data_IF_854841958398
#
_entry.id   IF_854841958398
#
_cell.length_a   1.000
_cell.length_b   1.000
_cell.length_c   1.000
_cell.angle_alpha   90.00
_cell.angle_beta   90.00
_cell.angle_gamma   90.00
#
_symmetry.space_group_name_H-M   'P 1'
#
loop_
_entity.id
_entity.type
_entity.pdbx_description
1 polymer ?
#
# COMPACT_ATOMS: atom_id res chain seq x y z
N UNK A 1 -11.73 10.86 -12.59
CA UNK A 1 -12.45 10.89 -11.26
C UNK A 1 -11.13 10.31 -10.35
N UNK A 2 -11.22 10.66 -9.18
CA UNK A 2 -10.22 10.72 -8.18
C UNK A 2 -10.55 9.70 -7.08
N UNK A 3 -10.15 8.56 -6.45
CA UNK A 3 -10.31 7.87 -5.60
C UNK A 3 -8.88 7.93 -4.97
N UNK A 4 -8.84 8.07 -3.53
CA UNK A 4 -7.94 7.67 -2.68
C UNK A 4 -8.52 7.31 -1.45
N UNK A 5 -7.65 5.83 -0.88
CA UNK A 5 -7.71 4.91 -0.46
C UNK A 5 -6.42 4.90 0.72
N UNK A 6 -6.01 4.43 1.94
CA UNK A 6 -5.30 4.64 2.98
C UNK A 6 -6.08 3.10 4.24
N UNK A 7 -5.32 2.34 4.46
CA UNK A 7 -5.04 1.35 5.28
C UNK A 7 -4.16 0.88 5.86
N UNK A 8 -4.39 0.56 7.83
CA UNK A 8 -3.56 0.55 8.50
C UNK A 8 -3.86 -0.90 8.75
N UNK A 9 -2.57 -1.60 8.76
CA UNK A 9 -2.94 -2.94 9.45
C UNK A 9 -1.66 -3.41 10.62
N UNK A 10 -1.95 -4.23 11.17
CA UNK A 10 -1.44 -4.46 12.39
C UNK A 10 -1.26 -6.18 12.51
N UNK A 11 -0.05 -6.80 12.08
CA UNK A 11 -0.40 -8.04 12.19
C UNK A 11 0.94 -8.25 13.68
N UNK A 12 0.00 -9.20 14.57
CA UNK A 12 0.85 -9.68 16.16
C UNK A 12 1.79 -11.33 15.60
N UNK A 13 2.47 -11.12 16.15
CA UNK A 13 3.55 -12.55 16.00
C UNK A 13 3.12 -14.12 15.84
N UNK A 14 3.40 -14.31 14.61
CA UNK A 14 3.00 -15.69 14.27
C UNK A 14 3.53 -16.92 15.08
N UNK A 15 5.12 -16.36 15.13
CA UNK A 15 6.44 -17.33 15.74
C UNK A 15 6.74 -16.30 16.78
N UNK A 16 7.20 -17.19 17.72
CA UNK A 16 7.73 -17.01 19.12
C UNK A 16 8.93 -15.95 18.55
N UNK A 17 9.23 -14.58 19.26
CA UNK A 17 10.39 -13.77 18.77
C UNK A 17 10.64 -13.14 17.08
N UNK A 18 9.68 -13.47 16.20
CA UNK A 18 9.37 -12.40 15.02
C UNK A 18 8.78 -10.80 15.66
N UNK A 19 8.75 -10.71 16.28
CA UNK A 19 8.03 -8.93 17.03
C UNK A 19 6.52 -8.51 16.29
N UNK A 20 5.85 -8.36 16.74
CA UNK A 20 4.75 -7.33 16.32
C UNK A 20 4.87 -6.45 14.51
N UNK A 21 4.45 -6.21 13.87
CA UNK A 21 4.42 -5.80 12.57
C UNK A 21 3.27 -4.69 12.26
N UNK A 22 3.47 -3.29 12.30
CA UNK A 22 2.30 -2.40 11.77
C UNK A 22 2.80 -1.67 10.84
N UNK A 23 1.76 -1.32 9.83
CA UNK A 23 2.42 -0.78 8.88
C UNK A 23 1.26 -0.28 8.33
N UNK A 24 1.25 0.63 7.11
CA UNK A 24 0.22 1.24 6.49
C UNK A 24 0.73 1.69 4.89
N UNK A 25 -0.57 1.53 4.21
CA UNK A 25 -0.45 1.98 2.63
C UNK A 25 -1.36 3.19 2.50
N UNK A 26 -0.92 4.30 1.71
CA UNK A 26 -1.97 5.04 1.27
C UNK A 26 -1.57 4.65 -0.48
N UNK A 27 -2.40 4.82 -1.45
CA UNK A 27 -3.01 4.70 -2.02
C UNK A 27 -4.17 5.18 -3.40
N UNK A 28 -4.48 5.31 -4.21
CA UNK A 28 -5.32 5.98 -5.23
C UNK A 28 -5.20 5.35 -6.41
N UNK A 29 -6.62 6.10 -7.62
CA UNK A 29 -7.10 5.46 -8.38
C UNK A 29 -7.18 6.53 -9.21
N UNK A 30 -6.66 7.22 -10.19
CA UNK A 30 -6.74 8.42 -11.20
C UNK A 30 -7.48 8.69 -12.47
N UNK A 31 -8.94 8.21 -12.77
CA UNK A 31 -9.33 8.19 -14.09
C UNK A 31 -9.35 9.33 -14.76
N UNK A 32 -8.23 9.23 -15.82
CA UNK A 32 -8.08 10.37 -16.72
C UNK A 32 -9.21 10.42 -17.65
N UNK A 33 -10.02 9.05 -18.07
CA UNK A 33 -11.28 8.88 -18.91
C UNK A 33 -11.60 7.63 -18.62
N UNK A 34 -12.55 7.19 -19.20
CA UNK A 34 -13.16 5.69 -19.33
C UNK A 34 -12.23 4.75 -19.40
N UNK A 35 -10.96 4.73 -20.42
CA UNK A 35 -10.41 3.82 -20.71
C UNK A 35 -8.96 3.72 -19.72
N UNK A 36 -8.91 5.02 -18.98
CA UNK A 36 -7.69 5.47 -18.82
C UNK A 36 -7.48 5.44 -17.08
N UNK A 37 -6.80 4.66 -16.57
CA UNK A 37 -6.82 4.74 -14.99
C UNK A 37 -5.28 4.76 -14.51
N UNK A 38 -4.87 5.54 -13.53
CA UNK A 38 -3.70 5.64 -13.29
C UNK A 38 -4.15 5.03 -11.71
N UNK A 39 -2.86 3.84 -11.47
CA UNK A 39 -3.33 3.62 -9.85
C UNK A 39 -1.72 4.03 -9.43
N UNK A 40 -1.60 3.90 -7.67
CA UNK A 40 -0.73 4.43 -7.04
C UNK A 40 -0.84 4.02 -5.78
N UNK A 41 0.18 3.69 -5.42
CA UNK A 41 0.19 3.31 -3.80
C UNK A 41 1.54 3.73 -3.53
N UNK A 42 1.79 4.22 -1.91
CA UNK A 42 2.63 4.23 -1.43
C UNK A 42 2.20 4.08 0.28
N UNK A 43 3.33 2.97 0.40
CA UNK A 43 2.80 2.46 2.34
C UNK A 43 4.96 2.32 2.57
N UNK A 44 4.61 2.02 3.94
CA UNK A 44 5.70 1.29 5.07
C UNK A 44 5.49 0.43 6.29
N UNK A 45 6.15 0.17 6.70
CA UNK A 45 6.48 -0.24 8.18
C UNK A 45 6.49 0.60 9.16
N UNK A 46 5.50 0.81 10.34
CA UNK A 46 5.52 2.02 11.57
C UNK A 46 6.67 0.96 12.77
N UNK A 47 6.48 -0.12 12.87
CA UNK A 47 7.14 -1.39 13.28
C UNK A 47 7.92 -2.52 13.38
N UNK A 48 8.86 -2.74 13.38
CA UNK A 48 9.69 -3.44 12.70
C UNK A 48 10.21 -3.51 11.13
N UNK A 49 9.83 -2.11 10.91
CA UNK A 49 10.61 -2.22 9.95
C UNK A 49 11.37 -1.91 9.20
N UNK A 50 12.75 -2.27 9.58
CA UNK A 50 14.10 -2.44 9.25
C UNK A 50 13.82 -4.00 8.66
N UNK A 51 13.08 -5.09 9.42
CA UNK A 51 13.00 -6.55 8.92
C UNK A 51 11.40 -6.77 7.79
N UNK A 52 10.35 -5.61 8.20
CA UNK A 52 8.84 -6.30 7.57
C UNK A 52 9.05 -5.75 6.42
N UNK A 53 8.99 -3.92 6.11
CA UNK A 53 9.17 -3.16 5.06
C UNK A 53 9.43 -1.91 5.35
N UNK A 54 10.80 -1.70 4.58
CA UNK A 54 11.03 -0.46 5.12
C UNK A 54 10.94 0.84 4.63
N UNK A 55 10.24 0.83 2.83
CA UNK A 55 9.13 1.17 2.33
C UNK A 55 9.16 0.87 0.60
N UNK A 56 7.40 0.95 0.68
CA UNK A 56 6.84 0.20 -0.72
C UNK A 56 6.33 1.47 -1.41
N UNK A 57 6.28 1.22 -2.57
CA UNK A 57 5.65 2.36 -3.77
C UNK A 57 5.46 1.42 -4.90
N UNK A 58 4.27 2.18 -5.60
CA UNK A 58 4.01 1.48 -7.05
C UNK A 58 3.20 1.77 -7.42
N UNK A 59 3.70 2.73 -9.09
CA UNK A 59 2.61 3.08 -9.95
C UNK A 59 2.24 1.76 -11.04
N UNK A 60 1.02 2.52 -11.33
CA UNK A 60 0.49 1.25 -12.01
C UNK A 60 -0.39 2.08 -13.13
N UNK A 61 -0.39 1.67 -14.44
CA UNK A 61 -1.00 2.10 -15.48
C UNK A 61 -2.35 1.25 -16.06
N UNK A 62 -3.88 1.56 -16.13
CA UNK A 62 -4.40 0.44 -16.12
C UNK A 62 -5.51 1.13 -17.21
N UNK A 63 -6.02 0.14 -18.61
CA UNK A 63 -6.77 0.52 -20.07
C UNK A 63 -7.49 -0.17 -20.23
N UNK A 64 -9.11 0.12 -19.80
CA UNK A 64 -9.81 -0.53 -19.88
C UNK A 64 -10.24 -0.14 -21.77
N UNK A 65 -11.58 -1.48 -22.30
CA UNK A 65 -11.76 -1.44 -23.87
C UNK A 65 -13.00 -2.49 -23.51
#
# INVERSE_FOLDING_TARGET
HLTLGGEIFHSTEQVAGQGSSTGFNLGGTYSLDEHNHLLFSAGRGLTNADVTNKFSSYVGYQLTW
#
